data_IF_204822239207
#
_entry.id   IF_204822239207
#
_cell.length_a   1.000
_cell.length_b   1.000
_cell.length_c   1.000
_cell.angle_alpha   90.00
_cell.angle_beta   90.00
_cell.angle_gamma   90.00
#
_symmetry.space_group_name_H-M   'P 1'
#
loop_
_entity.id
_entity.type
_entity.pdbx_description
1 polymer ?
#
# COMPACT_ATOMS: atom_id res chain seq x y z
N UNK A 1 2.00 -29.08 -12.28
CA UNK A 1 2.06 -28.73 -11.67
C UNK A 1 2.58 -27.04 -11.36
N UNK A 2 2.07 -26.08 -10.65
CA UNK A 2 2.43 -24.47 -11.28
C UNK A 2 3.23 -23.76 -9.46
N UNK A 3 4.29 -23.14 -9.67
CA UNK A 3 5.05 -22.34 -8.90
C UNK A 3 5.09 -21.17 -9.50
N UNK A 4 5.01 -20.10 -8.53
CA UNK A 4 5.64 -18.59 -8.77
C UNK A 4 6.41 -17.60 -7.74
N UNK A 5 7.44 -17.32 -8.40
CA UNK A 5 8.40 -16.59 -7.43
C UNK A 5 8.33 -14.99 -7.30
N UNK A 6 8.56 -14.52 -8.85
CA UNK A 6 8.31 -13.52 -9.37
C UNK A 6 6.99 -13.32 -10.95
N UNK A 7 6.68 -12.52 -11.06
CA UNK A 7 5.80 -12.20 -12.30
C UNK A 7 4.52 -10.74 -12.46
N UNK A 8 4.21 -10.80 -13.28
CA UNK A 8 3.63 -9.82 -13.69
C UNK A 8 2.53 -9.74 -12.78
N UNK A 9 2.26 -8.05 -12.80
CA UNK A 9 1.29 -7.60 -11.83
C UNK A 9 0.15 -7.01 -12.67
N UNK A 10 -1.21 -6.78 -12.27
CA UNK A 10 -2.87 -5.53 -12.65
C UNK A 10 -1.98 -4.42 -12.34
N UNK A 11 -2.01 -3.52 -13.92
CA UNK A 11 -1.72 -2.15 -13.87
C UNK A 11 -2.59 -1.44 -12.83
N UNK A 12 -3.93 -1.72 -12.26
CA UNK A 12 -4.39 -0.72 -11.59
C UNK A 12 -4.39 -1.10 -10.13
N UNK A 13 -4.17 -2.25 -9.61
CA UNK A 13 -3.86 -2.72 -8.00
C UNK A 13 -2.47 -2.76 -7.89
N UNK A 14 -1.59 -3.04 -8.58
CA UNK A 14 -0.03 -3.84 -8.91
C UNK A 14 -0.07 -5.19 -8.20
N UNK A 15 -1.29 -6.02 -7.84
CA UNK A 15 -1.14 -7.15 -7.32
C UNK A 15 -0.68 -8.29 -8.41
N UNK A 16 -0.54 -9.28 -7.64
CA UNK A 16 0.09 -10.42 -8.54
C UNK A 16 -1.59 -10.91 -9.68
N UNK A 17 -1.10 -10.90 -10.77
CA UNK A 17 -2.12 -11.48 -11.90
C UNK A 17 -2.47 -12.60 -11.40
N UNK A 18 -4.34 -13.15 -11.69
CA UNK A 18 -4.55 -14.32 -11.43
C UNK A 18 -4.33 -15.47 -12.59
N UNK A 19 -5.01 -16.37 -12.28
CA UNK A 19 -4.87 -17.69 -13.34
C UNK A 19 -3.41 -17.82 -13.93
N UNK A 20 -3.44 -19.67 -13.67
CA UNK A 20 -2.07 -20.23 -13.99
C UNK A 20 -1.25 -19.88 -15.15
N UNK A 21 -2.29 -19.69 -16.31
CA UNK A 21 -1.32 -19.38 -17.88
C UNK A 21 -0.56 -18.10 -17.94
N UNK A 22 -1.33 -17.37 -17.44
CA UNK A 22 -1.03 -16.06 -17.27
C UNK A 22 0.39 -15.38 -16.02
N UNK A 23 1.16 -16.47 -15.58
CA UNK A 23 1.91 -16.95 -14.22
C UNK A 23 1.55 -16.01 -13.14
N UNK A 24 0.37 -15.95 -13.05
CA UNK A 24 -0.38 -15.41 -11.88
C UNK A 24 -0.16 -16.12 -10.12
N UNK A 25 -0.55 -15.59 -9.12
CA UNK A 25 -0.67 -15.90 -8.08
C UNK A 25 -1.57 -16.99 -7.51
N UNK A 26 -1.36 -17.25 -6.11
CA UNK A 26 -2.33 -18.30 -5.61
C UNK A 26 -3.06 -16.55 -4.70
N UNK A 27 -4.07 -16.54 -4.16
CA UNK A 27 -4.98 -16.18 -3.48
C UNK A 27 -4.73 -16.18 -2.27
N UNK A 28 -4.48 -15.28 -1.10
CA UNK A 28 -4.27 -15.77 0.54
C UNK A 28 -5.56 -14.70 0.85
N UNK A 29 -6.36 -15.64 0.83
CA UNK A 29 -7.74 -14.95 1.44
C UNK A 29 -8.10 -14.48 2.81
N UNK A 30 -9.30 -14.80 3.12
CA UNK A 30 -9.55 -13.86 4.87
C UNK A 30 -9.90 -14.93 5.33
N UNK A 31 -9.77 -16.37 5.04
CA UNK A 31 -9.53 -17.77 6.09
C UNK A 31 -8.52 -18.02 6.24
N UNK A 32 -7.51 -17.99 5.30
CA UNK A 32 -5.78 -18.20 5.15
C UNK A 32 -5.53 -17.03 6.39
N UNK A 33 -5.92 -15.91 6.41
CA UNK A 33 -5.01 -14.49 6.93
C UNK A 33 -5.66 -15.04 8.60
N UNK A 34 -7.09 -15.57 8.73
CA UNK A 34 -7.51 -15.55 10.11
C UNK A 34 -6.61 -17.06 10.77
N UNK A 35 -6.76 -17.74 10.08
CA UNK A 35 -5.78 -18.93 10.49
C UNK A 35 -4.44 -18.38 11.40
N UNK A 36 -3.78 -17.70 9.72
CA UNK A 36 -2.12 -16.95 10.67
C UNK A 36 -2.18 -16.51 11.82
N UNK A 37 -3.72 -15.56 11.89
CA UNK A 37 -4.20 -15.02 13.34
C UNK A 37 -3.80 -15.72 14.44
N UNK A 38 -4.93 -16.72 14.18
CA UNK A 38 -4.70 -17.92 15.26
C UNK A 38 -3.86 -18.71 15.43
N UNK A 39 -2.54 -18.81 14.60
CA UNK A 39 -1.31 -19.23 15.07
C UNK A 39 -0.53 -18.11 15.54
N UNK A 40 -0.94 -17.21 15.84
CA UNK A 40 0.21 -15.80 16.37
C UNK A 40 1.06 -15.46 15.57
N UNK A 41 1.22 -15.98 13.92
CA UNK A 41 2.13 -15.43 12.91
C UNK A 41 2.20 -14.51 12.58
N UNK A 42 2.54 -13.32 13.57
CA UNK A 42 2.53 -11.70 12.74
C UNK A 42 3.67 -11.39 11.55
N UNK A 43 4.47 -11.90 12.12
CA UNK A 43 5.40 -11.85 11.19
C UNK A 43 5.58 -12.35 9.87
N UNK A 44 4.99 -13.71 9.77
CA UNK A 44 4.19 -14.53 8.33
C UNK A 44 3.12 -13.40 7.95
N UNK A 45 1.85 -13.32 8.37
CA UNK A 45 1.57 -12.32 7.78
C UNK A 45 1.78 -10.64 7.15
N UNK A 46 2.34 -10.43 7.87
CA UNK A 46 3.03 -8.96 6.93
C UNK A 46 4.21 -9.31 6.10
N UNK A 47 4.51 -10.19 5.69
CA UNK A 47 5.62 -10.63 5.13
C UNK A 47 4.64 -11.25 3.68
N UNK A 48 3.54 -11.93 3.96
CA UNK A 48 2.56 -12.47 2.96
C UNK A 48 1.59 -11.21 2.34
N UNK A 49 1.14 -10.15 3.34
CA UNK A 49 0.36 -9.33 2.89
C UNK A 49 0.68 -7.98 2.54
N UNK A 50 1.97 -7.59 2.91
CA UNK A 50 2.68 -6.79 2.41
C UNK A 50 3.66 -6.56 1.81
N UNK A 51 5.23 -7.44 1.98
CA UNK A 51 6.35 -7.65 1.20
C UNK A 51 6.16 -8.69 -0.07
N UNK A 52 5.49 -9.66 -0.16
CA UNK A 52 5.15 -10.45 -1.11
C UNK A 52 4.03 -9.89 -2.41
N UNK A 53 3.32 -9.15 -1.38
CA UNK A 53 2.26 -8.34 -2.66
C UNK A 53 2.36 -7.03 -3.27
N UNK A 54 2.64 -6.38 -2.64
CA UNK A 54 2.37 -4.89 -3.19
C UNK A 54 2.66 -3.54 -2.09
N UNK A 55 3.91 -3.58 -1.87
CA UNK A 55 4.70 -2.97 -0.98
C UNK A 55 5.21 -1.59 -1.57
N UNK A 56 4.61 -0.67 -1.17
CA UNK A 56 4.25 1.56 -1.95
C UNK A 56 4.85 1.60 -0.85
N UNK A 57 5.83 3.24 -1.30
CA UNK A 57 6.01 4.12 -0.44
C UNK A 57 5.30 5.36 -0.62
N UNK A 58 4.68 5.95 0.56
CA UNK A 58 3.73 6.82 0.55
C UNK A 58 4.38 8.38 1.46
N UNK A 59 4.34 9.56 0.49
CA UNK A 59 4.28 10.49 1.61
C UNK A 59 3.20 11.23 2.11
N UNK A 60 3.12 11.43 3.16
CA UNK A 60 2.03 11.98 4.50
C UNK A 60 2.31 12.84 4.73
N UNK A 61 1.44 14.33 4.89
CA UNK A 61 1.82 15.31 5.42
C UNK A 61 1.42 15.12 6.68
N UNK A 62 2.18 15.34 8.28
CA UNK A 62 1.74 15.32 9.28
C UNK A 62 0.76 16.26 9.70
N UNK A 63 0.86 17.10 9.12
CA UNK A 63 -0.14 18.64 9.57
C UNK A 63 -1.08 18.26 9.07
N UNK A 64 -1.78 17.62 8.01
CA UNK A 64 -3.31 17.26 7.28
C UNK A 64 -3.64 16.15 6.89
N UNK A 65 -2.66 15.39 7.26
CA UNK A 65 -2.83 13.63 7.34
C UNK A 65 -3.37 13.38 5.80
N UNK A 66 -2.86 13.90 4.67
CA UNK A 66 -3.12 13.91 3.36
C UNK A 66 -2.39 12.97 2.66
N UNK A 67 -2.43 12.15 1.98
CA UNK A 67 -1.17 11.63 0.85
C UNK A 67 -1.07 13.10 0.22
N UNK A 68 0.21 13.04 0.36
CA UNK A 68 1.15 13.78 -0.94
C UNK A 68 1.58 12.90 -2.03
N UNK A 69 2.74 13.94 -3.01
CA UNK A 69 3.49 13.43 -3.79
C UNK A 69 5.10 14.17 -3.75
N UNK A 70 5.94 12.87 -4.17
CA UNK A 70 7.20 13.29 -4.23
C UNK A 70 8.04 13.87 -5.64
N UNK A 71 8.28 15.30 -5.49
CA UNK A 71 8.57 15.85 -6.96
C UNK A 71 10.06 15.63 -7.10
N UNK A 72 10.19 14.53 -8.50
CA UNK A 72 11.78 14.00 -8.33
C UNK A 72 12.43 15.73 -8.94
N UNK A 73 11.81 16.20 -9.45
CA UNK A 73 12.71 17.69 -9.67
C UNK A 73 13.40 18.55 -8.42
N UNK A 74 12.42 18.81 -7.84
CA UNK A 74 13.08 19.42 -6.84
C UNK A 74 13.41 18.94 -5.28
N UNK A 75 13.36 17.38 -5.27
CA UNK A 75 13.74 16.35 -4.78
C UNK A 75 13.10 16.88 -3.38
N UNK A 76 11.75 17.20 -3.45
CA UNK A 76 10.97 17.38 -2.22
C UNK A 76 9.09 16.91 -2.50
N UNK A 77 9.10 16.17 -1.79
CA UNK A 77 7.79 16.17 -1.30
C UNK A 77 6.87 17.33 -1.34
N UNK A 78 5.61 17.04 -1.59
CA UNK A 78 4.54 18.35 -1.71
C UNK A 78 3.30 17.63 -1.39
N UNK A 79 2.80 18.47 -0.80
CA UNK A 79 1.05 18.38 0.05
C UNK A 79 0.04 18.73 -1.22
N UNK A 80 -0.67 18.25 -1.74
CA UNK A 80 -1.10 19.16 -2.20
C UNK A 80 -2.43 20.43 -2.21
N UNK A 81 -2.86 19.86 -0.37
CA UNK A 81 -3.34 21.05 -0.08
C UNK A 81 -2.51 21.94 0.50
N UNK A 82 -1.39 21.48 1.44
CA UNK A 82 -0.78 22.55 2.27
C UNK A 82 0.18 23.53 1.49
N UNK A 83 0.85 22.89 0.15
CA UNK A 83 1.70 23.42 -0.42
C UNK A 83 3.15 23.67 -0.13
N UNK A 84 3.51 23.29 0.83
CA UNK A 84 4.48 23.28 2.03
C UNK A 84 4.91 21.69 2.05
N UNK A 85 6.32 21.32 2.01
CA UNK A 85 7.28 20.27 1.89
C UNK A 85 7.92 19.79 2.95
N UNK A 86 7.87 20.84 4.01
CA UNK A 86 8.73 20.81 5.08
C UNK A 86 7.79 19.68 6.24
N UNK A 87 6.91 19.85 5.94
CA UNK A 87 5.94 18.56 7.13
C UNK A 87 5.41 17.11 6.81
N UNK A 88 6.76 16.34 5.41
CA UNK A 88 6.19 15.41 4.66
C UNK A 88 7.07 14.09 5.24
N UNK A 89 6.61 13.09 5.45
CA UNK A 89 7.00 11.98 6.50
C UNK A 89 7.01 10.82 4.87
N UNK A 90 7.72 9.87 4.51
CA UNK A 90 7.51 8.65 4.47
C UNK A 90 7.62 7.42 4.99
N UNK A 91 6.38 6.86 4.53
CA UNK A 91 5.69 6.00 5.52
C UNK A 91 5.62 4.61 3.81
N UNK A 92 5.40 2.99 4.74
CA UNK A 92 5.44 1.91 3.86
C UNK A 92 4.03 1.69 4.21
N UNK A 93 3.07 1.16 3.12
CA UNK A 93 1.81 0.98 3.40
C UNK A 93 1.70 -0.30 1.76
N UNK A 94 0.59 -1.30 1.63
CA UNK A 94 0.16 -1.74 0.78
C UNK A 94 -0.55 -0.56 -0.41
N UNK A 95 0.05 -0.91 -1.50
CA UNK A 95 -0.49 -0.18 -2.73
C UNK A 95 -2.15 -0.45 -2.90
N UNK A 96 -2.46 -1.60 -2.57
CA UNK A 96 -4.25 -1.51 -2.48
C UNK A 96 -4.71 -0.35 -1.44
N UNK A 97 -3.82 0.08 -0.35
CA UNK A 97 -4.57 0.69 0.84
C UNK A 97 -4.61 2.03 0.17
N UNK A 98 -3.26 2.61 -0.45
CA UNK A 98 -2.98 3.68 -0.77
C UNK A 98 -4.47 3.95 -2.33
N UNK A 99 -4.60 2.92 -2.87
CA UNK A 99 -5.79 3.33 -3.71
C UNK A 99 -7.54 3.14 -3.05
N UNK A 100 -7.41 2.57 -1.85
CA UNK A 100 -8.76 2.66 -1.07
C UNK A 100 -8.98 4.11 -0.49
N UNK A 101 -7.84 4.91 -0.28
CA UNK A 101 -7.58 6.28 0.57
C UNK A 101 -8.03 7.29 -0.93
N UNK A 102 -7.58 7.16 -1.80
CA UNK A 102 -7.93 8.10 -3.02
C UNK A 102 -9.84 7.73 -3.62
N UNK A 103 -9.69 5.92 -3.61
CA UNK A 103 -11.34 6.36 -3.62
C UNK A 103 -12.72 6.84 -3.03
N UNK A 104 -11.92 6.84 -1.13
CA UNK A 104 -12.71 7.30 -0.48
C UNK A 104 -12.49 9.09 -0.79
N UNK A 105 -11.57 9.53 -1.02
CA UNK A 105 -11.32 11.11 -1.44
C UNK A 105 -12.16 11.36 -2.64
N UNK A 106 -12.16 10.50 -3.87
CA UNK A 106 -13.39 10.42 -4.82
C UNK A 106 -15.02 10.59 -4.87
N UNK A 107 -15.02 10.11 -3.27
CA UNK A 107 -16.61 9.78 -2.71
C UNK A 107 -16.93 11.04 -1.50
N UNK A 108 -16.19 12.17 -1.73
CA UNK A 108 -16.20 13.38 -0.91
C UNK A 108 -16.01 13.00 0.76
N UNK A 109 -14.95 11.63 0.95
CA UNK A 109 -14.75 11.23 2.44
C UNK A 109 -13.93 11.32 2.81
N UNK A 110 -12.60 12.12 3.20
CA UNK A 110 -11.90 12.65 3.43
C UNK A 110 -11.02 11.99 4.74
N UNK A 111 -10.38 10.63 4.66
CA UNK A 111 -9.78 10.23 5.91
C UNK A 111 -8.25 10.94 5.89
N UNK A 112 -8.24 11.22 7.12
CA UNK A 112 -6.59 11.30 7.49
C UNK A 112 -5.98 10.90 8.43
N UNK A 113 -4.38 10.89 7.50
CA UNK A 113 -3.70 10.07 8.66
C UNK A 113 -3.25 10.59 9.61
N UNK A 114 -3.48 10.12 10.89
CA UNK A 114 -2.26 10.72 11.78
C UNK A 114 -1.28 9.91 12.16
N UNK A 115 0.04 10.36 12.17
CA UNK A 115 1.11 9.98 12.26
C UNK A 115 1.15 10.33 13.67
N UNK A 116 1.84 8.71 14.60
CA UNK A 116 2.31 8.66 15.90
C UNK A 116 3.55 9.20 15.73
N UNK A 117 4.64 9.84 16.46
CA UNK A 117 5.79 10.35 16.68
C UNK A 117 6.50 8.77 16.84
N UNK A 118 7.62 8.48 16.48
CA UNK A 118 8.52 7.66 16.05
C UNK A 118 9.56 7.63 17.50
#
# INVERSE_FOLDING_TARGET
MHARGSGPRVMMTRQPTEGRSRNGGLRVGEMERDCLIAYGASMLIYERLMISSDPFEVQVCRKCGLLGYYNYKLKTGICSMCKNGENISTMKLPYACKLLIQELQSMNIVPRLKLAES
#
